data_IF_064357319428
#
_entry.id   IF_064357319428
#
_cell.length_a   1.000
_cell.length_b   1.000
_cell.length_c   1.000
_cell.angle_alpha   90.00
_cell.angle_beta   90.00
_cell.angle_gamma   90.00
#
_symmetry.space_group_name_H-M   'P 1'
#
loop_
_entity.id
_entity.type
_entity.pdbx_description
1 polymer ?
2 branched ?
3 non-polymer ?
4 non-polymer ?
5 non-polymer ?
6 water ?
#
# COMPACT_ATOMS: atom_id res chain seq x y z
N UNK A 10 -19.50 -11.47 -17.08
CA UNK A 10 -18.11 -11.70 -17.48
C UNK A 10 -17.50 -12.85 -16.70
N UNK A 11 -16.16 -12.90 -16.67
CA UNK A 11 -15.48 -14.01 -16.03
C UNK A 11 -14.52 -13.56 -14.94
N UNK A 12 -14.25 -14.44 -13.98
CA UNK A 12 -13.22 -14.18 -12.99
C UNK A 12 -11.87 -14.07 -13.71
N UNK A 13 -11.09 -13.08 -13.27
CA UNK A 13 -9.73 -12.92 -13.78
C UNK A 13 -8.87 -14.09 -13.29
N UNK A 14 -8.00 -14.62 -14.14
CA UNK A 14 -7.03 -15.57 -13.62
C UNK A 14 -5.62 -15.02 -13.89
N UNK A 15 -4.73 -15.28 -12.94
CA UNK A 15 -3.39 -14.78 -13.02
C UNK A 15 -2.52 -15.64 -13.93
N UNK A 16 -2.64 -15.45 -15.24
CA UNK A 16 -1.96 -16.33 -16.19
C UNK A 16 -0.66 -15.76 -16.74
N UNK A 17 -0.38 -14.49 -16.45
CA UNK A 17 0.78 -13.83 -17.05
C UNK A 17 1.91 -13.59 -16.06
N UNK A 18 3.11 -13.38 -16.58
CA UNK A 18 4.24 -12.99 -15.76
C UNK A 18 4.40 -11.48 -15.78
N UNK A 19 5.38 -10.97 -15.04
CA UNK A 19 5.67 -9.54 -15.07
C UNK A 19 6.40 -9.17 -16.34
N UNK A 20 6.09 -7.99 -16.88
CA UNK A 20 6.88 -7.40 -17.94
C UNK A 20 8.27 -7.10 -17.41
N UNK A 21 9.25 -7.10 -18.31
CA UNK A 21 10.60 -6.68 -17.97
C UNK A 21 10.60 -5.21 -17.59
N UNK A 22 11.16 -4.92 -16.41
CA UNK A 22 11.20 -3.56 -15.88
C UNK A 22 12.56 -2.91 -16.11
N UNK A 23 12.62 -1.98 -17.06
CA UNK A 23 13.89 -1.31 -17.35
C UNK A 23 13.89 0.14 -16.90
N UNK A 24 12.70 0.68 -16.61
CA UNK A 24 12.55 2.01 -16.02
C UNK A 24 11.09 2.18 -15.61
N UNK A 25 10.76 3.37 -15.10
CA UNK A 25 9.39 3.67 -14.67
C UNK A 25 8.91 4.95 -15.33
N UNK A 26 7.64 4.97 -15.75
CA UNK A 26 7.07 6.17 -16.36
C UNK A 26 5.90 6.68 -15.53
N UNK A 27 5.61 7.97 -15.66
CA UNK A 27 4.53 8.58 -14.90
C UNK A 27 3.20 7.97 -15.34
N UNK A 28 2.37 7.64 -14.36
CA UNK A 28 1.07 7.02 -14.63
C UNK A 28 -0.07 7.95 -14.20
N UNK A 29 0.00 8.43 -12.95
CA UNK A 29 -1.01 9.33 -12.43
C UNK A 29 -0.46 10.26 -11.36
N UNK A 30 -1.11 11.39 -11.17
CA UNK A 30 -0.72 12.37 -10.16
C UNK A 30 -1.91 13.26 -9.93
N UNK A 31 -2.32 13.47 -8.69
CA UNK A 31 -3.57 14.22 -8.54
C UNK A 31 -3.42 15.64 -8.01
N UNK A 32 -2.22 16.05 -7.61
CA UNK A 32 -1.98 17.43 -7.17
C UNK A 32 -3.03 17.91 -6.15
N UNK A 33 -3.45 17.02 -5.25
CA UNK A 33 -4.62 17.26 -4.42
C UNK A 33 -4.45 18.43 -3.44
N UNK A 34 -3.25 18.59 -2.89
CA UNK A 34 -3.04 19.62 -1.87
C UNK A 34 -2.94 21.00 -2.55
N UNK A 35 -2.27 21.06 -3.71
CA UNK A 35 -2.26 22.29 -4.51
C UNK A 35 -3.68 22.74 -4.83
N UNK A 36 -4.47 21.82 -5.36
CA UNK A 36 -5.83 22.17 -5.80
C UNK A 36 -6.73 22.46 -4.60
N UNK A 37 -6.54 21.71 -3.52
CA UNK A 37 -7.33 21.87 -2.31
C UNK A 37 -7.11 23.16 -1.55
N UNK A 38 -6.07 23.91 -1.93
CA UNK A 38 -5.86 25.23 -1.34
C UNK A 38 -7.04 26.17 -1.66
N UNK A 39 -7.73 25.89 -2.76
CA UNK A 39 -8.84 26.73 -3.19
C UNK A 39 -10.02 25.98 -3.82
N UNK A 40 -10.24 24.75 -3.41
CA UNK A 40 -11.42 24.01 -3.84
C UNK A 40 -11.79 23.00 -2.78
N UNK A 41 -12.90 22.32 -2.98
CA UNK A 41 -13.45 21.46 -1.93
C UNK A 41 -12.90 20.03 -2.03
N UNK A 42 -11.63 19.92 -1.64
CA UNK A 42 -10.88 18.68 -1.68
C UNK A 42 -10.88 18.04 -0.30
N UNK A 43 -11.23 16.76 -0.22
CA UNK A 43 -11.28 16.06 1.07
C UNK A 43 -9.89 15.80 1.65
N UNK A 44 -9.75 15.95 2.96
CA UNK A 44 -8.54 15.49 3.64
C UNK A 44 -8.49 13.98 3.59
N UNK A 45 -7.33 13.44 3.22
CA UNK A 45 -7.16 11.99 3.17
C UNK A 45 -5.82 11.56 3.75
N UNK A 46 -5.64 10.24 3.87
CA UNK A 46 -4.33 9.63 4.01
C UNK A 46 -4.50 8.15 3.63
N UNK A 47 -3.41 7.42 3.62
CA UNK A 47 -3.39 6.00 3.24
C UNK A 47 -4.05 5.76 1.87
N UNK A 48 -3.53 6.41 0.82
CA UNK A 48 -4.12 6.24 -0.51
C UNK A 48 -3.66 4.95 -1.19
N UNK A 49 -4.36 4.55 -2.24
CA UNK A 49 -3.83 3.54 -3.15
C UNK A 49 -4.52 3.61 -4.51
N UNK A 50 -4.21 2.67 -5.39
CA UNK A 50 -4.79 2.64 -6.73
C UNK A 50 -5.32 1.23 -6.96
N UNK A 51 -6.44 1.11 -7.65
CA UNK A 51 -6.95 -0.23 -7.97
C UNK A 51 -7.73 -0.18 -9.27
N UNK A 52 -7.57 -1.20 -10.10
CA UNK A 52 -8.24 -1.25 -11.39
C UNK A 52 -9.48 -2.14 -11.39
N UNK A 53 -10.49 -1.68 -12.14
CA UNK A 53 -11.64 -2.46 -12.58
C UNK A 53 -11.33 -2.92 -14.02
N UNK A 54 -12.13 -3.84 -14.57
CA UNK A 54 -11.88 -4.23 -15.96
C UNK A 54 -12.01 -3.08 -16.96
N UNK A 55 -12.72 -2.01 -16.60
CA UNK A 55 -12.96 -0.92 -17.56
C UNK A 55 -12.48 0.44 -17.08
N UNK A 56 -11.81 0.49 -15.94
CA UNK A 56 -11.42 1.77 -15.34
C UNK A 56 -10.39 1.56 -14.23
N UNK A 57 -9.47 2.51 -14.07
CA UNK A 57 -8.58 2.52 -12.90
C UNK A 57 -8.90 3.75 -12.05
N UNK A 58 -8.90 3.59 -10.73
CA UNK A 58 -9.31 4.68 -9.83
C UNK A 58 -8.33 4.85 -8.67
N UNK A 59 -8.29 6.07 -8.13
CA UNK A 59 -7.59 6.33 -6.90
C UNK A 59 -8.51 5.98 -5.71
N UNK A 60 -7.90 5.54 -4.61
CA UNK A 60 -8.59 5.19 -3.36
C UNK A 60 -7.86 5.85 -2.21
N UNK A 61 -8.58 6.15 -1.12
CA UNK A 61 -7.95 6.62 0.11
C UNK A 61 -8.93 6.60 1.27
N UNK A 62 -8.42 6.81 2.48
CA UNK A 62 -9.28 7.00 3.63
C UNK A 62 -9.52 8.48 3.85
N UNK A 63 -10.75 8.92 3.63
CA UNK A 63 -11.15 10.30 3.91
C UNK A 63 -11.13 10.55 5.41
N UNK A 64 -11.06 11.82 5.79
CA UNK A 64 -11.20 12.21 7.20
C UNK A 64 -12.52 12.94 7.45
N UNK A 65 -13.39 13.02 6.43
CA UNK A 65 -14.72 13.58 6.64
C UNK A 65 -14.70 15.10 6.82
N UNK A 66 -13.82 15.76 6.09
CA UNK A 66 -13.69 17.21 6.11
C UNK A 66 -12.87 17.63 4.90
N UNK A 67 -13.02 18.87 4.45
CA UNK A 67 -12.11 19.37 3.42
C UNK A 67 -10.86 19.98 4.07
N UNK A 68 -9.84 20.26 3.28
CA UNK A 68 -8.58 20.79 3.82
C UNK A 68 -8.74 22.19 4.38
N UNK A 69 -9.50 23.02 3.67
CA UNK A 69 -9.73 24.41 4.09
C UNK A 69 -10.81 24.50 5.16
N UNK A 70 -11.53 23.41 5.38
CA UNK A 70 -12.58 23.40 6.39
C UNK A 70 -11.96 23.40 7.77
N UNK A 71 -12.67 23.97 8.74
CA UNK A 71 -12.13 24.08 10.09
C UNK A 71 -11.99 22.71 10.77
N UNK A 72 -12.73 21.70 10.29
CA UNK A 72 -12.62 20.37 10.87
C UNK A 72 -11.33 19.65 10.43
N UNK A 73 -10.51 20.28 9.60
CA UNK A 73 -9.22 19.69 9.23
C UNK A 73 -8.26 19.72 10.42
N UNK A 74 -8.55 20.55 11.40
CA UNK A 74 -7.73 20.63 12.62
C UNK A 74 -7.80 19.31 13.40
N UNK A 75 -6.66 18.65 13.55
CA UNK A 75 -6.61 17.39 14.28
C UNK A 75 -6.54 16.14 13.42
N UNK A 76 -6.44 16.31 12.10
CA UNK A 76 -6.47 15.15 11.19
C UNK A 76 -5.16 14.36 11.13
N UNK A 77 -4.20 14.67 12.01
CA UNK A 77 -3.05 13.79 12.15
C UNK A 77 -3.51 12.44 12.74
N UNK A 78 -4.65 12.46 13.44
CA UNK A 78 -5.16 11.24 14.10
C UNK A 78 -5.65 10.20 13.09
N UNK A 79 -5.38 8.93 13.39
CA UNK A 79 -5.59 7.86 12.41
C UNK A 79 -6.99 7.25 12.39
N UNK A 80 -7.66 7.21 13.54
CA UNK A 80 -8.92 6.47 13.66
C UNK A 80 -10.01 7.35 14.26
N UNK A 81 -11.08 7.53 13.50
CA UNK A 81 -12.23 8.30 13.96
C UNK A 81 -13.47 7.76 13.27
N UNK A 82 -14.63 8.15 13.78
CA UNK A 82 -15.91 7.78 13.18
C UNK A 82 -16.17 8.49 11.86
N UNK A 83 -15.31 9.40 11.47
CA UNK A 83 -15.60 10.26 10.33
C UNK A 83 -14.78 9.84 9.12
N UNK A 84 -14.06 8.72 9.24
CA UNK A 84 -13.27 8.20 8.12
C UNK A 84 -14.07 7.22 7.27
N UNK A 85 -13.71 7.16 5.99
CA UNK A 85 -14.34 6.23 5.05
C UNK A 85 -13.39 5.95 3.90
N UNK A 86 -13.50 4.76 3.32
CA UNK A 86 -12.80 4.46 2.08
C UNK A 86 -13.55 5.13 0.92
N UNK A 87 -12.87 6.00 0.20
CA UNK A 87 -13.45 6.64 -0.98
C UNK A 87 -12.66 6.29 -2.22
N UNK A 88 -13.30 6.38 -3.38
CA UNK A 88 -12.57 6.26 -4.63
C UNK A 88 -12.96 7.40 -5.56
N UNK A 89 -12.09 7.71 -6.49
CA UNK A 89 -12.36 8.80 -7.43
C UNK A 89 -11.53 8.59 -8.69
N UNK A 90 -11.88 9.28 -9.78
CA UNK A 90 -11.23 9.00 -11.07
C UNK A 90 -9.74 9.28 -11.05
N UNK A 91 -8.99 8.42 -11.74
CA UNK A 91 -7.54 8.51 -11.87
C UNK A 91 -7.06 9.93 -12.16
N UNK A 92 -6.16 10.41 -11.30
CA UNK A 92 -5.46 11.70 -11.41
C UNK A 92 -6.30 12.96 -11.18
N UNK A 93 -7.60 12.78 -10.90
CA UNK A 93 -8.39 13.86 -10.33
C UNK A 93 -8.07 13.94 -8.84
N UNK A 94 -8.38 15.07 -8.19
CA UNK A 94 -8.25 15.08 -6.73
C UNK A 94 -9.51 14.52 -6.07
N UNK A 95 -9.42 14.08 -4.81
CA UNK A 95 -10.59 13.59 -4.09
C UNK A 95 -11.48 14.74 -3.61
N UNK A 96 -12.53 15.06 -4.36
CA UNK A 96 -13.35 16.19 -3.97
C UNK A 96 -14.63 15.72 -3.33
N UNK A 97 -15.30 16.63 -2.64
CA UNK A 97 -16.59 16.34 -2.04
C UNK A 97 -17.58 15.88 -3.11
N UNK A 98 -17.41 16.38 -4.33
CA UNK A 98 -18.43 16.19 -5.37
C UNK A 98 -18.13 15.07 -6.37
N UNK A 99 -16.92 14.52 -6.33
CA UNK A 99 -16.57 13.49 -7.32
C UNK A 99 -16.14 12.17 -6.66
N UNK A 100 -16.15 12.14 -5.32
CA UNK A 100 -15.69 10.96 -4.59
C UNK A 100 -16.84 10.01 -4.29
N UNK A 101 -16.58 8.71 -4.48
CA UNK A 101 -17.57 7.67 -4.20
C UNK A 101 -17.17 6.92 -2.94
N UNK A 102 -18.07 6.84 -1.96
CA UNK A 102 -17.76 6.11 -0.74
C UNK A 102 -17.94 4.61 -0.94
N UNK A 103 -16.92 3.83 -0.58
CA UNK A 103 -16.98 2.37 -0.74
C UNK A 103 -17.48 1.70 0.53
N UNK A 104 -16.99 2.17 1.68
CA UNK A 104 -17.49 1.71 2.99
C UNK A 104 -16.93 2.59 4.10
N UNK A 105 -17.46 2.43 5.31
CA UNK A 105 -17.10 3.30 6.43
C UNK A 105 -16.05 2.65 7.34
N UNK A 106 -15.00 3.40 7.67
CA UNK A 106 -13.97 2.87 8.55
C UNK A 106 -12.61 3.53 8.41
N UNK A 107 -11.62 3.00 9.13
CA UNK A 107 -10.31 3.64 9.21
C UNK A 107 -9.14 2.70 8.84
N UNK A 108 -9.47 1.56 8.24
CA UNK A 108 -8.46 0.67 7.64
C UNK A 108 -9.14 -0.11 6.53
N UNK A 109 -8.49 -0.25 5.38
CA UNK A 109 -9.20 -0.82 4.23
C UNK A 109 -8.34 -1.61 3.25
N UNK A 110 -9.04 -2.36 2.40
CA UNK A 110 -8.46 -2.91 1.19
C UNK A 110 -9.59 -3.04 0.18
N UNK A 111 -9.24 -3.24 -1.09
CA UNK A 111 -10.27 -3.34 -2.12
C UNK A 111 -9.67 -4.00 -3.34
N UNK A 112 -10.44 -4.81 -4.05
CA UNK A 112 -9.97 -5.38 -5.31
C UNK A 112 -11.12 -5.90 -6.17
N UNK A 113 -10.88 -5.98 -7.47
CA UNK A 113 -11.88 -6.46 -8.42
C UNK A 113 -11.53 -7.88 -8.83
N UNK A 114 -12.50 -8.79 -8.83
CA UNK A 114 -12.20 -10.18 -9.19
C UNK A 114 -12.45 -10.50 -10.65
N UNK A 115 -12.81 -9.48 -11.44
CA UNK A 115 -13.13 -9.70 -12.85
C UNK A 115 -14.61 -9.55 -13.11
N UNK A 116 -15.43 -9.91 -12.11
CA UNK A 116 -16.88 -9.74 -12.19
C UNK A 116 -17.36 -8.53 -11.36
N UNK A 117 -16.99 -8.50 -10.08
CA UNK A 117 -17.37 -7.39 -9.21
C UNK A 117 -16.24 -7.03 -8.25
N UNK A 118 -16.39 -5.89 -7.59
CA UNK A 118 -15.38 -5.42 -6.63
C UNK A 118 -15.72 -5.83 -5.20
N UNK A 119 -14.69 -6.30 -4.48
CA UNK A 119 -14.78 -6.48 -3.03
C UNK A 119 -14.09 -5.33 -2.32
N UNK A 120 -14.75 -4.72 -1.34
CA UNK A 120 -14.10 -3.70 -0.50
C UNK A 120 -14.27 -4.06 0.96
N UNK A 121 -13.23 -3.84 1.76
CA UNK A 121 -13.28 -4.18 3.17
C UNK A 121 -12.89 -2.97 3.97
N UNK A 122 -13.73 -2.60 4.95
CA UNK A 122 -13.42 -1.48 5.85
C UNK A 122 -13.53 -1.95 7.30
N UNK A 123 -12.58 -1.55 8.12
CA UNK A 123 -12.62 -1.84 9.55
C UNK A 123 -12.99 -0.59 10.33
N UNK A 124 -13.89 -0.71 11.31
CA UNK A 124 -14.22 0.42 12.18
C UNK A 124 -14.38 -0.05 13.62
N UNK A 125 -14.49 0.91 14.53
CA UNK A 125 -14.70 0.60 15.93
C UNK A 125 -13.66 1.21 16.84
N UNK A 126 -13.85 1.06 18.16
CA UNK A 126 -12.83 1.45 19.13
C UNK A 126 -11.68 0.46 19.09
N UNK A 127 -10.56 0.80 19.72
CA UNK A 127 -9.38 -0.05 19.66
C UNK A 127 -9.62 -1.49 20.16
N UNK A 128 -10.49 -1.64 21.15
CA UNK A 128 -10.70 -2.96 21.74
C UNK A 128 -11.93 -3.70 21.24
N UNK A 129 -12.56 -3.21 20.19
CA UNK A 129 -13.82 -3.80 19.74
C UNK A 129 -14.09 -3.50 18.27
N UNK A 130 -13.04 -3.54 17.46
CA UNK A 130 -13.16 -3.21 16.03
C UNK A 130 -13.71 -4.38 15.22
N UNK A 131 -14.25 -4.09 14.05
CA UNK A 131 -14.81 -5.13 13.20
C UNK A 131 -14.67 -4.76 11.75
N UNK A 132 -14.49 -5.78 10.92
CA UNK A 132 -14.38 -5.63 9.48
C UNK A 132 -15.72 -5.94 8.82
N UNK A 133 -16.13 -5.09 7.88
CA UNK A 133 -17.29 -5.41 7.05
C UNK A 133 -16.82 -5.62 5.62
N UNK A 134 -17.21 -6.76 5.04
CA UNK A 134 -16.81 -7.13 3.68
C UNK A 134 -17.95 -6.85 2.71
N UNK A 135 -17.69 -5.94 1.78
CA UNK A 135 -18.65 -5.57 0.75
C UNK A 135 -18.30 -6.26 -0.56
N UNK A 136 -19.30 -6.70 -1.30
CA UNK A 136 -19.08 -7.29 -2.62
C UNK A 136 -20.21 -6.81 -3.53
N UNK A 137 -19.86 -6.33 -4.73
CA UNK A 137 -20.83 -5.73 -5.64
C UNK A 137 -21.64 -4.64 -4.92
N UNK A 138 -20.93 -3.87 -4.10
CA UNK A 138 -21.45 -2.69 -3.38
C UNK A 138 -22.54 -3.01 -2.36
N UNK A 139 -22.55 -4.25 -1.87
CA UNK A 139 -23.44 -4.67 -0.79
C UNK A 139 -22.65 -5.37 0.32
N UNK A 140 -23.04 -5.16 1.58
CA UNK A 140 -22.35 -5.87 2.66
C UNK A 140 -22.68 -7.35 2.64
N UNK A 141 -21.67 -8.20 2.79
CA UNK A 141 -21.87 -9.63 2.65
C UNK A 141 -21.38 -10.44 3.87
N UNK A 142 -20.27 -10.02 4.47
CA UNK A 142 -19.73 -10.74 5.62
C UNK A 142 -19.11 -9.79 6.63
N UNK A 143 -18.99 -10.24 7.88
CA UNK A 143 -18.42 -9.39 8.93
C UNK A 143 -17.45 -10.22 9.75
N UNK A 144 -16.41 -9.57 10.26
CA UNK A 144 -15.38 -10.26 11.05
C UNK A 144 -15.08 -9.44 12.30
N UNK A 145 -15.30 -10.05 13.45
CA UNK A 145 -15.00 -9.36 14.71
C UNK A 145 -13.53 -9.48 15.10
N UNK A 146 -13.04 -8.47 15.81
CA UNK A 146 -11.69 -8.47 16.36
C UNK A 146 -11.42 -9.77 17.13
N UNK A 147 -10.21 -10.31 16.97
CA UNK A 147 -9.86 -11.55 17.66
C UNK A 147 -8.79 -11.36 18.72
N UNK A 148 -8.16 -10.19 18.74
CA UNK A 148 -7.14 -9.90 19.75
C UNK A 148 -7.43 -8.59 20.52
N UNK A 149 -8.52 -7.92 20.12
CA UNK A 149 -9.02 -6.71 20.80
C UNK A 149 -7.96 -5.61 20.86
N UNK A 150 -7.23 -5.42 19.77
CA UNK A 150 -6.21 -4.38 19.73
C UNK A 150 -5.97 -3.89 18.30
N UNK A 151 -6.87 -3.02 17.84
CA UNK A 151 -6.81 -2.38 16.52
C UNK A 151 -6.67 -3.39 15.37
N UNK A 152 -7.73 -4.16 15.16
CA UNK A 152 -7.87 -4.97 13.95
C UNK A 152 -7.57 -4.08 12.74
N UNK A 153 -6.70 -4.52 11.83
CA UNK A 153 -6.24 -3.67 10.74
C UNK A 153 -5.78 -4.48 9.52
N UNK A 154 -5.80 -3.86 8.33
CA UNK A 154 -5.52 -4.60 7.12
C UNK A 154 -4.55 -3.83 6.19
N UNK A 155 -4.62 -4.07 4.89
CA UNK A 155 -3.49 -3.77 3.99
C UNK A 155 -3.23 -2.29 3.67
N UNK A 156 -4.31 -1.51 3.51
CA UNK A 156 -4.24 -0.12 3.01
C UNK A 156 -3.72 -0.02 1.57
N UNK A 157 -3.85 -1.11 0.81
CA UNK A 157 -3.71 -1.07 -0.64
C UNK A 157 -4.48 -2.25 -1.23
N UNK A 158 -4.43 -2.41 -2.55
CA UNK A 158 -5.37 -3.35 -3.16
C UNK A 158 -5.01 -4.81 -2.88
N UNK A 159 -6.03 -5.64 -2.76
CA UNK A 159 -5.85 -7.09 -2.74
C UNK A 159 -5.77 -7.60 -4.17
N UNK A 160 -5.56 -8.91 -4.33
CA UNK A 160 -5.44 -9.51 -5.66
C UNK A 160 -6.32 -10.76 -5.71
N UNK A 161 -6.99 -10.99 -6.84
CA UNK A 161 -7.88 -12.15 -6.96
C UNK A 161 -7.42 -13.12 -8.04
N UNK A 162 -7.67 -14.41 -7.79
CA UNK A 162 -7.43 -15.43 -8.80
C UNK A 162 -8.60 -16.42 -8.84
N UNK A 163 -9.24 -16.52 -10.00
CA UNK A 163 -10.40 -17.40 -10.17
C UNK A 163 -11.46 -17.17 -9.10
N UNK A 164 -11.67 -15.90 -8.75
CA UNK A 164 -12.69 -15.54 -7.79
C UNK A 164 -12.23 -15.53 -6.34
N UNK A 165 -11.06 -16.11 -6.07
CA UNK A 165 -10.55 -16.15 -4.70
C UNK A 165 -9.62 -14.98 -4.44
N UNK A 166 -9.95 -14.19 -3.41
CA UNK A 166 -9.19 -12.98 -3.08
C UNK A 166 -8.65 -13.07 -1.66
N UNK A 167 -7.34 -13.33 -1.51
CA UNK A 167 -6.74 -13.34 -0.18
C UNK A 167 -6.52 -11.94 0.38
N UNK A 168 -6.69 -11.79 1.69
CA UNK A 168 -6.46 -10.53 2.37
C UNK A 168 -5.70 -10.79 3.67
N UNK A 169 -4.68 -9.98 3.95
CA UNK A 169 -3.94 -10.11 5.20
C UNK A 169 -4.45 -9.11 6.26
N UNK A 170 -4.79 -9.64 7.45
CA UNK A 170 -5.22 -8.85 8.61
C UNK A 170 -4.25 -9.01 9.77
N UNK A 171 -4.13 -7.98 10.59
CA UNK A 171 -3.38 -8.11 11.84
C UNK A 171 -4.21 -7.55 13.01
N UNK A 172 -4.14 -8.22 14.15
CA UNK A 172 -4.84 -7.77 15.35
C UNK A 172 -3.88 -8.01 16.50
N UNK A 173 -3.67 -7.00 17.34
CA UNK A 173 -2.70 -7.14 18.41
C UNK A 173 -1.65 -6.04 18.39
N UNK A 174 -0.60 -6.24 19.17
CA UNK A 174 0.39 -5.21 19.41
C UNK A 174 1.07 -4.68 18.15
N UNK A 175 1.37 -3.39 18.14
CA UNK A 175 2.20 -2.80 17.10
C UNK A 175 3.67 -2.82 17.50
N UNK A 176 3.95 -3.30 18.72
CA UNK A 176 5.31 -3.24 19.25
C UNK A 176 5.74 -4.55 19.92
N UNK A 177 5.22 -5.66 19.41
CA UNK A 177 5.50 -6.97 19.96
C UNK A 177 4.73 -7.98 19.13
N UNK A 178 4.78 -9.27 19.51
CA UNK A 178 4.08 -10.30 18.72
C UNK A 178 2.60 -10.01 18.59
N UNK A 179 2.06 -10.18 17.38
CA UNK A 179 0.65 -9.92 17.13
C UNK A 179 0.03 -11.13 16.41
N UNK A 180 -1.30 -11.09 16.21
CA UNK A 180 -2.01 -12.21 15.61
C UNK A 180 -2.44 -11.87 14.19
N UNK A 181 -1.66 -12.34 13.23
CA UNK A 181 -1.92 -12.08 11.81
C UNK A 181 -2.66 -13.25 11.21
N UNK A 182 -3.66 -12.94 10.39
CA UNK A 182 -4.46 -13.96 9.71
C UNK A 182 -4.55 -13.66 8.23
N UNK A 183 -4.55 -14.70 7.41
CA UNK A 183 -4.83 -14.55 6.00
C UNK A 183 -6.23 -15.09 5.74
N UNK A 184 -7.12 -14.23 5.24
CA UNK A 184 -8.48 -14.63 4.89
C UNK A 184 -8.60 -14.82 3.40
N UNK A 185 -9.39 -15.81 3.00
CA UNK A 185 -9.63 -16.10 1.60
C UNK A 185 -11.10 -15.89 1.32
N UNK A 186 -11.41 -14.89 0.50
CA UNK A 186 -12.79 -14.55 0.18
C UNK A 186 -13.19 -14.94 -1.23
N UNK A 187 -14.46 -15.27 -1.41
CA UNK A 187 -15.02 -15.38 -2.76
C UNK A 187 -16.43 -14.82 -2.77
N UNK A 188 -16.66 -13.83 -3.64
CA UNK A 188 -17.90 -13.08 -3.67
C UNK A 188 -18.25 -12.53 -2.30
N UNK A 189 -17.20 -12.14 -1.57
CA UNK A 189 -17.35 -11.54 -0.25
C UNK A 189 -17.54 -12.55 0.89
N UNK A 190 -17.73 -13.82 0.53
CA UNK A 190 -17.90 -14.87 1.53
C UNK A 190 -16.56 -15.42 2.01
N UNK A 191 -16.46 -15.74 3.29
CA UNK A 191 -15.25 -16.34 3.83
C UNK A 191 -15.15 -17.82 3.48
N UNK A 192 -14.16 -18.16 2.67
CA UNK A 192 -13.90 -19.55 2.31
C UNK A 192 -13.11 -20.24 3.41
N UNK A 193 -12.14 -19.51 3.95
CA UNK A 193 -11.14 -20.06 4.84
C UNK A 193 -10.33 -18.91 5.45
N UNK A 194 -9.80 -19.11 6.65
CA UNK A 194 -8.73 -18.24 7.13
C UNK A 194 -7.64 -19.09 7.78
N UNK A 195 -6.41 -18.59 7.82
CA UNK A 195 -5.31 -19.28 8.51
C UNK A 195 -4.48 -18.30 9.31
N UNK A 196 -3.88 -18.79 10.39
CA UNK A 196 -2.92 -17.99 11.14
C UNK A 196 -1.61 -17.91 10.36
N UNK A 197 -0.92 -16.79 10.49
CA UNK A 197 0.37 -16.60 9.83
C UNK A 197 1.37 -17.70 10.14
N UNK A 198 2.02 -18.21 9.11
CA UNK A 198 3.08 -19.20 9.31
C UNK A 198 4.37 -18.68 8.67
N UNK A 199 5.48 -19.37 8.90
CA UNK A 199 6.74 -18.95 8.32
C UNK A 199 7.59 -18.16 9.29
N UNK A 200 8.57 -17.42 8.78
CA UNK A 200 9.54 -16.79 9.66
C UNK A 200 9.39 -15.28 9.85
N UNK A 201 8.41 -14.66 9.19
CA UNK A 201 8.12 -13.25 9.47
C UNK A 201 7.67 -13.11 10.92
N UNK A 202 8.21 -12.12 11.62
CA UNK A 202 7.96 -11.99 13.06
C UNK A 202 6.94 -10.90 13.42
N UNK A 203 6.66 -10.02 12.48
CA UNK A 203 5.63 -9.00 12.67
C UNK A 203 5.16 -8.52 11.30
N UNK A 204 3.84 -8.47 11.10
CA UNK A 204 3.24 -8.16 9.80
C UNK A 204 2.21 -7.02 9.88
N UNK A 205 2.41 -5.97 9.08
CA UNK A 205 1.43 -4.91 8.92
C UNK A 205 1.34 -4.45 7.47
N UNK A 206 0.16 -3.98 7.05
CA UNK A 206 0.00 -3.19 5.82
C UNK A 206 0.65 -3.80 4.57
N UNK A 207 0.25 -5.02 4.24
CA UNK A 207 0.84 -5.74 3.12
C UNK A 207 0.48 -5.11 1.78
N UNK A 208 1.48 -5.00 0.90
CA UNK A 208 1.31 -4.57 -0.49
C UNK A 208 1.46 -5.75 -1.43
N UNK A 209 0.42 -6.06 -2.20
CA UNK A 209 0.39 -7.31 -2.94
C UNK A 209 0.31 -7.13 -4.46
N UNK A 210 0.80 -8.13 -5.18
CA UNK A 210 0.54 -8.24 -6.61
C UNK A 210 0.48 -9.71 -7.01
N UNK A 211 -0.09 -10.00 -8.16
CA UNK A 211 -0.24 -11.36 -8.61
C UNK A 211 0.41 -11.63 -9.95
N UNK A 212 0.94 -12.84 -10.11
CA UNK A 212 1.55 -13.26 -11.36
C UNK A 212 1.62 -14.78 -11.40
N UNK A 213 1.42 -15.36 -12.58
CA UNK A 213 1.44 -16.81 -12.80
C UNK A 213 0.89 -17.62 -11.61
N UNK A 214 -0.37 -17.32 -11.27
CA UNK A 214 -1.16 -18.02 -10.25
C UNK A 214 -0.52 -18.01 -8.86
N UNK A 215 0.27 -16.99 -8.57
CA UNK A 215 0.81 -16.78 -7.24
C UNK A 215 0.66 -15.33 -6.82
N UNK A 216 0.46 -15.09 -5.53
CA UNK A 216 0.33 -13.72 -5.03
C UNK A 216 1.48 -13.44 -4.07
N UNK A 217 2.16 -12.32 -4.28
CA UNK A 217 3.30 -11.92 -3.46
C UNK A 217 2.98 -10.63 -2.72
N UNK A 218 3.19 -10.64 -1.41
CA UNK A 218 2.92 -9.46 -0.59
C UNK A 218 4.18 -9.01 0.14
N UNK A 219 4.44 -7.72 0.09
CA UNK A 219 5.55 -7.12 0.84
C UNK A 219 4.99 -6.27 1.95
N UNK A 220 5.43 -6.49 3.18
CA UNK A 220 4.75 -5.91 4.32
C UNK A 220 5.66 -5.01 5.16
N UNK A 221 5.14 -4.61 6.32
CA UNK A 221 5.84 -3.76 7.26
C UNK A 221 6.02 -4.49 8.59
N UNK A 222 7.27 -4.63 9.03
CA UNK A 222 7.57 -5.13 10.38
C UNK A 222 7.69 -3.90 11.28
N UNK A 223 6.72 -3.70 12.16
CA UNK A 223 6.74 -2.51 13.00
C UNK A 223 7.45 -2.73 14.31
N UNK A 224 7.79 -3.98 14.61
CA UNK A 224 8.36 -4.33 15.91
C UNK A 224 9.88 -4.14 15.93
N UNK A 225 10.64 -5.12 15.44
CA UNK A 225 12.11 -5.03 15.50
C UNK A 225 12.82 -4.89 14.14
N UNK A 226 12.09 -5.01 13.04
CA UNK A 226 12.74 -5.16 11.74
C UNK A 226 12.79 -3.94 10.85
N UNK A 227 13.88 -3.79 10.10
CA UNK A 227 13.96 -2.73 9.09
C UNK A 227 14.14 -3.32 7.70
N UNK A 228 14.24 -4.65 7.63
CA UNK A 228 13.99 -5.36 6.38
C UNK A 228 12.49 -5.68 6.33
N UNK A 229 11.96 -5.86 5.13
CA UNK A 229 10.52 -6.09 5.00
C UNK A 229 10.16 -7.57 4.97
N UNK A 230 9.11 -7.93 5.72
CA UNK A 230 8.57 -9.29 5.61
C UNK A 230 7.91 -9.50 4.25
N UNK A 231 7.90 -10.75 3.78
CA UNK A 231 7.23 -11.11 2.55
C UNK A 231 6.31 -12.30 2.79
N UNK A 232 5.09 -12.21 2.31
CA UNK A 232 4.16 -13.33 2.34
C UNK A 232 3.89 -13.80 0.92
N UNK A 233 4.05 -15.11 0.67
CA UNK A 233 3.76 -15.66 -0.64
C UNK A 233 2.55 -16.56 -0.54
N UNK A 234 1.52 -16.22 -1.31
CA UNK A 234 0.22 -16.87 -1.18
C UNK A 234 -0.14 -17.65 -2.43
N UNK A 235 -0.55 -18.90 -2.23
CA UNK A 235 -1.10 -19.73 -3.29
C UNK A 235 -2.62 -19.67 -3.20
N UNK A 236 -3.26 -18.91 -4.10
CA UNK A 236 -4.71 -18.66 -4.00
C UNK A 236 -5.55 -19.86 -4.42
N UNK A 237 -4.93 -20.88 -5.01
CA UNK A 237 -5.64 -22.09 -5.39
C UNK A 237 -5.68 -23.09 -4.22
N UNK A 238 -4.51 -23.40 -3.68
CA UNK A 238 -4.41 -24.23 -2.48
C UNK A 238 -4.90 -23.49 -1.23
N UNK A 239 -4.90 -22.15 -1.31
CA UNK A 239 -5.22 -21.29 -0.18
C UNK A 239 -4.25 -21.55 0.99
N UNK A 240 -2.96 -21.53 0.65
CA UNK A 240 -1.89 -21.65 1.63
C UNK A 240 -0.86 -20.55 1.42
N UNK A 241 0.03 -20.38 2.38
CA UNK A 241 1.03 -19.33 2.27
C UNK A 241 2.32 -19.70 2.98
N UNK A 242 3.38 -18.95 2.68
CA UNK A 242 4.61 -19.01 3.44
C UNK A 242 4.99 -17.57 3.80
N UNK A 243 5.96 -17.38 4.69
CA UNK A 243 6.47 -16.02 4.94
C UNK A 243 7.94 -16.06 5.29
N UNK A 244 8.62 -14.95 5.00
CA UNK A 244 10.02 -14.75 5.36
C UNK A 244 10.29 -13.25 5.32
N UNK A 245 11.56 -12.86 5.22
CA UNK A 245 11.93 -11.47 4.97
C UNK A 245 12.63 -11.36 3.63
N UNK A 246 12.64 -10.16 3.05
CA UNK A 246 13.54 -9.90 1.93
C UNK A 246 14.98 -10.06 2.44
N UNK A 247 15.73 -10.96 1.81
CA UNK A 247 17.09 -11.33 2.24
C UNK A 247 18.12 -10.23 2.01
N UNK A 248 17.90 -9.39 1.00
CA UNK A 248 18.87 -8.38 0.59
C UNK A 248 19.30 -7.42 1.71
N UNK A 249 20.58 -7.03 1.73
CA UNK A 249 21.03 -5.99 2.66
C UNK A 249 20.60 -4.59 2.23
N UNK A 250 19.92 -4.47 1.09
CA UNK A 250 19.31 -3.19 0.73
C UNK A 250 18.02 -3.06 1.53
N UNK A 251 18.08 -2.39 2.68
CA UNK A 251 16.95 -2.34 3.61
C UNK A 251 15.92 -1.32 3.12
N UNK A 252 14.63 -1.64 3.25
CA UNK A 252 13.63 -0.76 2.65
C UNK A 252 12.50 -0.28 3.57
N UNK A 253 12.60 -0.53 4.87
CA UNK A 253 11.65 0.09 5.81
C UNK A 253 12.10 1.53 6.08
N UNK A 254 11.31 2.25 6.86
CA UNK A 254 11.69 3.59 7.31
C UNK A 254 11.04 3.87 8.66
N UNK A 255 11.81 4.34 9.65
CA UNK A 255 13.27 4.58 9.61
C UNK A 255 14.04 3.26 9.56
N UNK A 256 15.33 3.32 9.32
CA UNK A 256 16.13 2.11 9.15
C UNK A 256 17.61 2.41 9.37
N UNK A 257 18.38 1.36 9.67
CA UNK A 257 19.84 1.51 9.74
C UNK A 257 20.41 1.71 8.35
N UNK A 258 21.70 2.01 8.28
CA UNK A 258 22.38 2.03 6.99
C UNK A 258 22.49 0.62 6.43
N UNK A 259 22.60 0.50 5.12
CA UNK A 259 22.70 -0.81 4.46
C UNK A 259 23.97 -1.53 4.86
N UNK A 260 23.83 -2.76 5.40
CA UNK A 260 24.98 -3.63 5.64
C UNK A 260 25.39 -4.36 4.35
N UNK A 261 26.23 -5.39 4.46
CA UNK A 261 26.59 -6.20 3.30
C UNK A 261 25.98 -7.59 3.36
N UNK A 262 25.41 -7.91 4.52
CA UNK A 262 24.66 -9.16 4.67
C UNK A 262 23.29 -8.86 5.24
N UNK A 263 22.24 -9.28 4.55
CA UNK A 263 20.88 -9.09 5.05
C UNK A 263 20.43 -10.28 5.90
N UNK A 264 19.13 -10.32 6.17
CA UNK A 264 18.55 -11.38 6.99
C UNK A 264 17.28 -11.94 6.35
N UNK A 265 17.26 -13.25 6.14
CA UNK A 265 16.15 -13.91 5.44
C UNK A 265 15.02 -14.34 6.38
N UNK A 266 15.36 -14.68 7.62
CA UNK A 266 14.37 -15.30 8.49
C UNK A 266 14.23 -14.65 9.85
N UNK A 267 14.61 -13.38 9.93
CA UNK A 267 14.52 -12.63 11.18
C UNK A 267 14.62 -11.15 10.87
N UNK A 268 14.13 -10.30 11.79
CA UNK A 268 14.23 -8.86 11.60
C UNK A 268 15.68 -8.36 11.61
N UNK A 269 16.01 -7.46 10.69
CA UNK A 269 17.29 -6.77 10.79
C UNK A 269 17.14 -5.60 11.76
N UNK A 270 17.97 -5.58 12.81
CA UNK A 270 17.81 -4.69 13.96
C UNK A 270 18.39 -3.29 13.80
N UNK A 271 17.98 -2.40 14.69
CA UNK A 271 18.53 -1.05 14.71
C UNK A 271 17.47 -0.02 14.99
N UNK A 272 16.26 -0.28 14.52
CA UNK A 272 15.12 0.62 14.69
C UNK A 272 13.90 -0.15 15.18
N UNK A 273 13.37 0.24 16.33
CA UNK A 273 12.23 -0.49 16.90
C UNK A 273 10.94 0.31 16.87
N UNK A 274 9.82 -0.41 16.84
CA UNK A 274 8.50 0.20 17.04
C UNK A 274 8.15 1.29 16.03
N UNK A 275 8.57 1.11 14.79
CA UNK A 275 8.16 2.02 13.73
C UNK A 275 8.36 1.38 12.36
N UNK A 276 7.93 2.10 11.34
CA UNK A 276 8.00 1.58 9.98
C UNK A 276 7.15 2.42 9.08
N UNK A 277 7.02 1.97 7.84
CA UNK A 277 6.15 2.62 6.87
C UNK A 277 5.68 1.54 5.91
N UNK A 278 4.45 1.67 5.40
CA UNK A 278 4.00 0.77 4.35
C UNK A 278 4.85 0.96 3.11
N UNK A 279 5.25 -0.15 2.49
CA UNK A 279 6.08 -0.12 1.30
C UNK A 279 5.80 -1.32 0.41
N UNK A 280 6.63 -1.52 -0.61
CA UNK A 280 6.34 -2.59 -1.56
C UNK A 280 7.60 -3.02 -2.28
N UNK A 281 7.51 -4.14 -2.98
CA UNK A 281 8.57 -4.56 -3.88
C UNK A 281 7.99 -5.41 -5.00
N UNK A 282 8.76 -5.56 -6.07
CA UNK A 282 8.44 -6.54 -7.10
C UNK A 282 9.57 -7.55 -7.12
N UNK A 283 9.27 -8.77 -6.69
CA UNK A 283 10.28 -9.81 -6.51
C UNK A 283 10.17 -10.81 -7.65
N UNK A 284 11.13 -10.75 -8.57
CA UNK A 284 11.01 -11.49 -9.82
C UNK A 284 12.39 -11.87 -10.36
N UNK A 285 13.19 -12.55 -9.53
CA UNK A 285 14.53 -12.96 -9.94
C UNK A 285 15.40 -11.79 -10.35
N UNK A 286 15.97 -11.84 -11.55
CA UNK A 286 16.80 -10.76 -12.05
C UNK A 286 16.01 -9.50 -12.44
N UNK A 287 14.67 -9.63 -12.45
CA UNK A 287 13.78 -8.50 -12.76
C UNK A 287 13.24 -7.86 -11.48
N UNK A 288 14.00 -7.99 -10.39
CA UNK A 288 13.55 -7.52 -9.08
C UNK A 288 13.82 -6.03 -8.85
N UNK A 289 12.79 -5.30 -8.42
CA UNK A 289 12.93 -3.89 -8.06
C UNK A 289 12.33 -3.63 -6.69
N UNK A 290 13.06 -2.86 -5.86
CA UNK A 290 12.61 -2.51 -4.52
C UNK A 290 12.35 -1.01 -4.43
N UNK A 291 11.29 -0.62 -3.74
CA UNK A 291 11.05 0.80 -3.46
C UNK A 291 11.50 1.14 -2.03
N UNK A 292 11.97 2.37 -1.83
CA UNK A 292 12.22 2.85 -0.47
C UNK A 292 12.35 4.37 -0.40
N UNK A 293 12.15 4.91 0.79
CA UNK A 293 12.43 6.33 1.03
C UNK A 293 13.93 6.54 0.86
N UNK A 294 14.33 7.76 0.49
CA UNK A 294 15.75 8.04 0.38
C UNK A 294 16.34 8.25 1.77
N UNK A 295 15.65 9.03 2.60
CA UNK A 295 16.08 9.23 3.99
C UNK A 295 16.01 7.93 4.78
N UNK A 296 16.98 7.71 5.66
CA UNK A 296 16.90 6.58 6.58
C UNK A 296 16.19 6.98 7.87
N UNK A 297 15.95 8.28 8.03
CA UNK A 297 15.44 8.78 9.31
C UNK A 297 13.96 9.15 9.28
N UNK A 298 13.49 9.63 8.13
CA UNK A 298 12.11 10.11 8.02
C UNK A 298 11.52 9.79 6.67
N UNK A 299 10.22 10.03 6.53
CA UNK A 299 9.51 9.76 5.30
C UNK A 299 9.73 10.86 4.27
N UNK A 300 10.94 10.92 3.73
CA UNK A 300 11.27 11.92 2.72
C UNK A 300 12.04 11.26 1.59
N UNK A 301 11.73 11.69 0.37
CA UNK A 301 12.32 11.11 -0.82
C UNK A 301 11.73 9.74 -1.14
N UNK A 302 11.90 9.32 -2.39
CA UNK A 302 11.53 7.96 -2.76
C UNK A 302 12.33 7.55 -3.98
N UNK A 303 12.82 6.30 -3.96
CA UNK A 303 13.61 5.78 -5.05
C UNK A 303 13.28 4.32 -5.32
N UNK A 304 13.49 3.90 -6.57
CA UNK A 304 13.40 2.50 -6.95
C UNK A 304 14.80 1.98 -7.22
N UNK A 305 15.08 0.77 -6.75
CA UNK A 305 16.40 0.16 -6.96
C UNK A 305 16.23 -1.23 -7.55
N UNK A 306 16.99 -1.52 -8.62
CA UNK A 306 16.97 -2.84 -9.22
C UNK A 306 17.98 -3.71 -8.49
N UNK A 307 17.48 -4.72 -7.77
CA UNK A 307 18.30 -5.53 -6.89
C UNK A 307 18.08 -7.00 -7.21
N UNK A 308 18.90 -7.56 -8.11
CA UNK A 308 18.65 -8.93 -8.59
C UNK A 308 18.57 -9.97 -7.46
N UNK A 309 17.51 -10.77 -7.50
CA UNK A 309 17.28 -11.83 -6.51
C UNK A 309 17.27 -11.32 -5.06
N UNK A 310 16.73 -10.13 -4.86
CA UNK A 310 16.69 -9.53 -3.52
C UNK A 310 16.00 -10.44 -2.50
N UNK A 311 15.01 -11.20 -2.95
CA UNK A 311 14.26 -12.04 -2.03
C UNK A 311 15.13 -13.14 -1.42
N UNK A 312 16.05 -13.69 -2.19
CA UNK A 312 16.76 -14.90 -1.77
C UNK A 312 18.28 -14.76 -1.59
N UNK A 313 18.85 -13.66 -2.05
CA UNK A 313 20.30 -13.44 -2.01
C UNK A 313 20.66 -12.45 -0.91
N UNK A 314 21.27 -12.93 0.18
CA UNK A 314 21.50 -12.02 1.29
C UNK A 314 22.75 -11.15 1.11
N UNK A 315 23.35 -11.20 -0.09
CA UNK A 315 24.44 -10.29 -0.44
C UNK A 315 24.06 -9.29 -1.55
N UNK A 316 22.83 -9.35 -2.04
CA UNK A 316 22.46 -8.60 -3.25
C UNK A 316 22.47 -7.07 -3.10
N UNK A 317 22.99 -6.40 -4.12
CA UNK A 317 23.11 -4.94 -4.16
C UNK A 317 22.48 -4.37 -5.44
N UNK A 318 22.21 -3.05 -5.47
CA UNK A 318 21.59 -2.47 -6.67
C UNK A 318 22.48 -2.43 -7.89
N UNK A 319 21.88 -2.58 -9.07
CA UNK A 319 22.62 -2.44 -10.33
C UNK A 319 22.04 -1.36 -11.22
N UNK A 320 20.96 -0.75 -10.76
CA UNK A 320 20.26 0.28 -11.52
C UNK A 320 19.27 0.94 -10.56
N UNK A 321 18.87 2.17 -10.84
CA UNK A 321 17.89 2.80 -9.99
C UNK A 321 17.13 3.93 -10.67
N UNK A 322 16.12 4.45 -9.97
CA UNK A 322 15.42 5.62 -10.47
C UNK A 322 14.89 6.43 -9.28
N UNK A 323 15.22 7.73 -9.26
CA UNK A 323 14.66 8.58 -8.22
C UNK A 323 13.23 8.98 -8.62
N UNK A 324 12.30 8.87 -7.69
CA UNK A 324 10.89 9.21 -7.91
C UNK A 324 10.56 10.54 -7.26
N UNK A 325 10.99 10.68 -6.01
CA UNK A 325 10.78 11.90 -5.22
C UNK A 325 12.11 12.31 -4.58
N UNK A 326 12.52 13.56 -4.76
CA UNK A 326 13.77 14.03 -4.17
C UNK A 326 13.74 13.96 -2.65
N UNK A 327 14.90 13.78 -2.04
CA UNK A 327 14.98 13.72 -0.59
C UNK A 327 14.51 15.02 0.07
N UNK A 328 14.54 16.11 -0.68
CA UNK A 328 14.10 17.40 -0.19
C UNK A 328 12.58 17.51 -0.07
N UNK A 329 11.86 16.50 -0.58
CA UNK A 329 10.40 16.50 -0.56
C UNK A 329 9.84 15.34 0.27
N UNK A 330 8.68 15.57 0.89
CA UNK A 330 8.06 14.56 1.75
C UNK A 330 7.44 13.43 0.94
N UNK A 331 7.61 12.20 1.42
CA UNK A 331 6.91 11.06 0.83
C UNK A 331 5.96 10.48 1.88
N UNK A 332 5.94 9.15 2.02
CA UNK A 332 4.93 8.51 2.86
C UNK A 332 4.74 7.06 2.46
N UNK A 333 3.53 6.54 2.64
CA UNK A 333 3.22 5.16 2.25
C UNK A 333 3.45 4.92 0.76
N UNK A 334 3.75 3.67 0.41
CA UNK A 334 3.82 3.30 -1.00
C UNK A 334 3.29 1.89 -1.13
N UNK A 335 2.79 1.55 -2.32
CA UNK A 335 2.19 0.25 -2.50
C UNK A 335 2.10 -0.15 -3.96
N UNK A 336 1.82 -1.42 -4.19
CA UNK A 336 1.77 -1.99 -5.53
C UNK A 336 0.33 -2.13 -6.05
N UNK A 337 0.17 -2.07 -7.37
CA UNK A 337 -1.07 -2.42 -8.04
C UNK A 337 -0.71 -2.74 -9.48
N UNK A 338 -1.59 -3.47 -10.17
CA UNK A 338 -1.40 -3.71 -11.60
C UNK A 338 -2.74 -3.71 -12.31
N UNK A 339 -2.71 -3.36 -13.60
CA UNK A 339 -3.92 -3.49 -14.41
C UNK A 339 -4.02 -4.89 -14.97
N UNK A 340 -4.73 -5.77 -14.27
CA UNK A 340 -4.86 -7.16 -14.69
C UNK A 340 -5.72 -7.34 -15.94
N UNK A 341 -6.31 -6.25 -16.43
CA UNK A 341 -7.18 -6.32 -17.60
C UNK A 341 -6.62 -5.61 -18.82
N UNK A 342 -5.35 -5.24 -18.77
CA UNK A 342 -4.68 -4.59 -19.89
C UNK A 342 -4.35 -5.57 -21.02
N UNK A 343 -4.04 -5.04 -22.20
CA UNK A 343 -3.66 -5.90 -23.33
C UNK A 343 -2.20 -6.32 -23.20
N UNK A 344 -1.81 -7.38 -23.90
CA UNK A 344 -0.42 -7.79 -23.91
C UNK A 344 -0.20 -9.14 -23.24
N UNK A 345 1.02 -9.64 -23.32
CA UNK A 345 1.34 -10.98 -22.83
C UNK A 345 1.98 -10.97 -21.45
N UNK A 346 2.04 -9.79 -20.83
CA UNK A 346 2.59 -9.67 -19.48
C UNK A 346 1.89 -8.59 -18.68
N UNK A 347 1.96 -8.70 -17.36
CA UNK A 347 1.44 -7.67 -16.46
C UNK A 347 2.48 -6.59 -16.24
N UNK A 348 2.07 -5.34 -16.36
CA UNK A 348 2.94 -4.19 -16.13
C UNK A 348 2.92 -3.78 -14.66
N UNK A 349 4.06 -3.90 -14.00
CA UNK A 349 4.19 -3.50 -12.60
C UNK A 349 3.91 -2.01 -12.42
N UNK A 350 3.10 -1.67 -11.42
CA UNK A 350 2.83 -0.27 -11.08
C UNK A 350 2.96 -0.02 -9.58
N UNK A 351 3.12 1.24 -9.20
CA UNK A 351 3.09 1.57 -7.78
C UNK A 351 2.66 3.00 -7.59
N UNK A 352 2.31 3.34 -6.35
CA UNK A 352 2.01 4.72 -5.98
C UNK A 352 2.90 5.12 -4.81
N UNK A 353 3.08 6.43 -4.65
CA UNK A 353 3.69 6.97 -3.44
C UNK A 353 2.78 8.04 -2.86
N UNK A 354 2.46 7.90 -1.59
CA UNK A 354 1.73 8.92 -0.83
C UNK A 354 2.66 10.07 -0.48
N UNK A 355 2.26 11.30 -0.81
CA UNK A 355 3.08 12.47 -0.50
C UNK A 355 2.41 13.23 0.65
N UNK A 356 2.85 12.95 1.87
CA UNK A 356 2.20 13.52 3.05
C UNK A 356 2.58 14.97 3.26
N UNK A 357 1.59 15.82 3.47
CA UNK A 357 1.83 17.21 3.79
C UNK A 357 1.16 17.54 5.11
N UNK A 358 1.70 18.52 5.81
CA UNK A 358 1.13 18.90 7.10
C UNK A 358 1.81 18.19 8.26
N UNK A 359 1.05 17.92 9.32
CA UNK A 359 1.66 17.37 10.53
C UNK A 359 2.06 15.91 10.39
N UNK A 360 3.09 15.48 11.13
CA UNK A 360 3.86 16.23 12.13
C UNK A 360 5.02 17.08 11.56
N UNK A 361 5.44 16.83 10.33
CA UNK A 361 6.66 17.45 9.82
C UNK A 361 6.50 18.93 9.47
N UNK A 362 5.29 19.34 9.16
CA UNK A 362 5.02 20.74 8.82
C UNK A 362 3.94 21.28 9.74
N UNK A 363 4.32 21.73 10.94
CA UNK A 363 3.31 22.00 11.97
C UNK A 363 2.83 23.44 12.01
N UNK A 364 3.15 24.22 10.99
CA UNK A 364 2.56 25.55 10.87
C UNK A 364 1.08 25.46 10.52
N UNK A 365 0.67 24.33 9.94
CA UNK A 365 -0.75 24.02 9.77
C UNK A 365 -1.17 22.98 10.80
N UNK A 366 -2.47 22.83 11.01
CA UNK A 366 -2.99 21.91 12.01
C UNK A 366 -3.59 20.65 11.42
N UNK A 367 -3.46 20.50 10.10
CA UNK A 367 -3.98 19.34 9.41
C UNK A 367 -2.88 18.41 8.89
N UNK A 368 -3.29 17.20 8.50
CA UNK A 368 -2.44 16.24 7.80
C UNK A 368 -3.22 15.74 6.60
N UNK A 369 -2.62 15.79 5.42
CA UNK A 369 -3.27 15.23 4.24
C UNK A 369 -2.19 14.71 3.31
N UNK A 370 -2.55 14.41 2.07
CA UNK A 370 -1.57 13.90 1.14
C UNK A 370 -2.00 14.16 -0.29
N UNK A 371 -1.06 14.04 -1.21
CA UNK A 371 -1.44 13.81 -2.60
C UNK A 371 -0.79 12.51 -3.06
N UNK A 372 -0.95 12.18 -4.34
CA UNK A 372 -0.57 10.88 -4.85
C UNK A 372 0.26 11.05 -6.10
N UNK A 373 1.35 10.30 -6.21
CA UNK A 373 1.99 10.10 -7.51
C UNK A 373 2.06 8.60 -7.80
N UNK A 374 1.91 8.22 -9.07
CA UNK A 374 1.89 6.81 -9.43
C UNK A 374 2.70 6.58 -10.70
N UNK A 375 3.41 5.46 -10.74
CA UNK A 375 4.24 5.09 -11.89
C UNK A 375 3.97 3.67 -12.34
N UNK A 376 4.24 3.38 -13.62
CA UNK A 376 4.20 2.01 -14.13
C UNK A 376 5.51 1.71 -14.84
N UNK A 377 5.82 0.43 -15.01
CA UNK A 377 7.11 0.05 -15.59
C UNK A 377 7.12 0.20 -17.11
N UNK A 378 8.31 0.39 -17.64
CA UNK A 378 8.55 0.46 -19.09
C UNK A 378 9.67 -0.50 -19.46
N UNK A 379 9.59 -1.09 -20.65
CA UNK A 379 10.69 -1.89 -21.18
C UNK A 379 11.77 -0.99 -21.82
N UNK A 380 11.45 0.28 -21.98
CA UNK A 380 12.44 1.26 -22.43
C UNK A 380 13.28 1.74 -21.25
N UNK A 381 14.45 2.33 -21.53
CA UNK A 381 15.24 2.98 -20.49
C UNK A 381 14.97 4.48 -20.51
N UNK A 382 13.92 4.90 -19.82
CA UNK A 382 13.44 6.28 -19.90
C UNK A 382 14.18 7.23 -18.97
N UNK A 383 14.26 8.48 -19.37
CA UNK A 383 14.80 9.52 -18.51
C UNK A 383 13.92 9.69 -17.28
N UNK A 384 14.53 10.11 -16.18
CA UNK A 384 13.79 10.28 -14.94
C UNK A 384 13.53 11.76 -14.63
N UNK A 385 12.39 12.03 -14.01
CA UNK A 385 12.12 13.33 -13.39
C UNK A 385 11.99 13.08 -11.90
N UNK A 386 11.55 14.10 -11.17
CA UNK A 386 11.16 13.92 -9.77
C UNK A 386 9.78 14.53 -9.59
N UNK A 387 9.01 14.01 -8.64
CA UNK A 387 7.58 14.31 -8.60
C UNK A 387 7.10 14.71 -7.21
N UNK A 388 7.31 15.98 -6.86
CA UNK A 388 6.90 16.50 -5.54
C UNK A 388 5.40 16.76 -5.47
N UNK A 389 4.88 16.87 -4.25
CA UNK A 389 3.49 17.25 -4.04
C UNK A 389 3.20 18.60 -4.69
N UNK A 390 4.09 19.56 -4.46
CA UNK A 390 4.06 20.82 -5.18
C UNK A 390 3.29 21.95 -4.52
N UNK A 391 2.71 21.68 -3.35
CA UNK A 391 1.97 22.73 -2.65
C UNK A 391 2.87 23.55 -1.74
N UNK A 392 2.54 24.82 -1.56
CA UNK A 392 3.30 25.70 -0.68
C UNK A 392 2.55 25.90 0.62
N UNK A 393 3.13 25.46 1.72
CA UNK A 393 2.50 25.53 3.04
C UNK A 393 2.12 26.97 3.42
N UNK A 394 2.97 27.93 3.04
CA UNK A 394 2.73 29.33 3.36
C UNK A 394 1.37 29.84 2.87
N UNK A 395 0.87 29.25 1.78
CA UNK A 395 -0.42 29.64 1.22
C UNK A 395 -1.60 29.26 2.13
N UNK A 396 -1.37 28.29 3.01
CA UNK A 396 -2.42 27.77 3.88
C UNK A 396 -2.49 28.47 5.23
N UNK A 397 -1.60 29.44 5.44
CA UNK A 397 -1.50 30.12 6.73
C UNK A 397 -2.39 31.36 6.81
X LIG B 1 -17.61 -4.86 22.84
X LIG B 1 -17.81 -4.41 24.29
X LIG B 1 -18.95 -5.22 24.95
X LIG B 1 -20.19 -5.30 24.08
X LIG B 1 -19.79 -5.79 22.69
X LIG B 1 -20.94 -5.87 21.72
X LIG B 1 -15.98 -3.53 25.68
X LIG B 1 -14.73 -3.89 26.42
X LIG B 1 -16.60 -4.55 25.05
X LIG B 1 -19.26 -4.61 26.20
X LIG B 1 -21.12 -6.21 24.65
X LIG B 1 -18.84 -4.87 22.14
X LIG B 1 -21.64 -4.63 21.62
X LIG B 1 -16.42 -2.39 25.65
X LIG B 2 -22.41 -5.60 24.83
X LIG B 2 -23.51 -6.64 24.85
X LIG B 2 -24.88 -5.96 24.93
X LIG B 2 -24.91 -5.02 26.13
X LIG B 2 -23.73 -4.05 26.08
X LIG B 2 -23.61 -3.16 27.30
X LIG B 2 -22.84 -8.70 23.67
X LIG B 2 -22.89 -9.44 22.37
X LIG B 2 -23.45 -7.50 23.67
X LIG B 2 -25.92 -6.91 24.96
X LIG B 2 -26.11 -4.26 26.10
X LIG B 2 -22.50 -4.79 26.00
X LIG B 2 -23.46 -3.92 28.48
X LIG B 2 -22.28 -9.15 24.66
X LIG B 3 -26.92 -4.44 27.28
X LIG B 3 -27.84 -3.22 27.29
X LIG B 3 -28.87 -3.31 28.40
X LIG B 3 -29.53 -4.69 28.46
X LIG B 3 -28.47 -5.81 28.45
X LIG B 3 -29.13 -7.15 28.40
X LIG B 3 -28.58 -3.17 26.08
X LIG B 3 -29.86 -2.33 28.15
X LIG B 3 -30.31 -4.82 29.65
X LIG B 3 -27.63 -5.65 27.28
X LIG B 3 -28.16 -8.15 28.64
X LIG B 4 -30.24 -1.67 29.37
X LIG B 4 -31.48 -0.84 29.13
X LIG B 4 -31.09 0.30 28.18
X LIG B 4 -29.99 1.16 28.79
X LIG B 4 -28.78 0.26 29.08
X LIG B 4 -27.68 0.98 29.82
X LIG B 4 -31.80 -0.27 30.40
X LIG B 4 -32.20 1.11 27.74
X LIG B 4 -29.61 2.20 27.88
X LIG B 4 -29.21 -0.88 29.91
X LIG B 4 -26.50 0.23 29.62
X LIG B 5 -33.06 0.40 30.51
X LIG B 5 -33.12 0.87 31.95
X LIG B 5 -33.41 -0.33 32.85
X LIG B 5 -34.67 -1.08 32.37
X LIG B 5 -34.49 -1.51 30.91
X LIG B 5 -35.73 -2.18 30.32
X LIG B 5 -34.22 1.75 32.11
X LIG B 5 -33.56 0.06 34.23
X LIG B 5 -34.89 -2.24 33.15
X LIG B 5 -34.18 -0.34 30.10
X LIG B 5 -36.89 -1.45 30.71
X LIG B 6 -33.78 3.12 32.28
X LIG B 6 -35.05 3.87 32.62
X LIG B 6 -35.92 3.95 31.35
X LIG B 6 -35.14 4.60 30.19
X LIG B 6 -33.87 3.77 29.92
X LIG B 6 -32.98 4.34 28.83
X LIG B 6 -34.77 5.23 32.98
X LIG B 6 -37.11 4.65 31.59
X LIG B 6 -35.96 4.62 29.01
X LIG B 6 -33.09 3.65 31.15
X LIG B 6 -32.67 5.69 29.18
X LIG B 7 -28.14 -8.50 30.04
X LIG B 7 -26.96 -9.46 30.24
X LIG B 7 -27.28 -10.83 29.63
X LIG B 7 -28.66 -11.34 30.10
X LIG B 7 -29.72 -10.31 29.80
X LIG B 7 -31.10 -10.70 30.30
X LIG B 7 -26.73 -9.69 31.62
X LIG B 7 -26.25 -11.77 29.94
X LIG B 7 -28.98 -12.54 29.42
X LIG B 7 -29.36 -9.08 30.48
X LIG B 7 -30.96 -11.00 31.68
X LIG B 8 -25.59 -12.24 28.75
X LIG B 8 -24.75 -13.47 29.12
X LIG B 8 -23.55 -13.01 29.98
X LIG B 8 -22.77 -11.88 29.30
X LIG B 8 -23.70 -10.72 28.94
X LIG B 8 -23.01 -9.62 28.12
X LIG B 8 -24.18 -14.10 27.95
X LIG B 8 -22.69 -14.08 30.32
X LIG B 8 -21.75 -11.41 30.16
X LIG B 8 -24.82 -11.24 28.14
X LIG B 8 -23.80 -8.43 28.16
X LIG B 9 -32.22 -11.38 32.25
X LIG B 9 -31.99 -11.55 33.74
X LIG B 9 -31.00 -12.70 33.93
X LIG B 9 -31.51 -13.99 33.26
X LIG B 9 -31.93 -13.75 31.79
X LIG B 9 -32.75 -14.89 31.21
X LIG B 9 -33.21 -11.94 34.41
X LIG B 9 -30.70 -12.92 35.31
X LIG B 9 -30.48 -14.97 33.27
X LIG B 9 -32.74 -12.55 31.68
X LIG B 9 -31.90 -15.68 30.39
X LIG C 1 -6.62 23.64 16.41
X LIG C 1 -6.44 25.16 16.47
X LIG C 1 -5.50 25.53 17.62
X LIG C 1 -6.01 24.94 18.92
X LIG C 1 -6.27 23.44 18.78
X LIG C 1 -6.98 22.85 19.98
X LIG C 1 -6.62 26.55 14.46
X LIG C 1 -5.95 26.98 13.18
X LIG C 1 -5.92 25.69 15.20
X LIG C 1 -5.42 26.95 17.74
X LIG C 1 -5.06 25.14 19.96
X LIG C 1 -7.13 23.18 17.65
X LIG C 1 -6.81 21.44 20.03
X LIG C 1 -7.71 26.97 14.79
X LIG D 1 10.25 -1.41 11.19
X LIG E 1 1.43 5.50 10.16
X LIG E 1 0.15 4.96 10.71
X LIG E 1 -1.06 5.25 9.82
X LIG E 1 -2.16 4.25 9.93
X LIG E 1 -2.07 3.39 11.13
X LIG E 1 -0.79 2.63 11.16
X LIG E 1 -0.52 1.93 12.49
X LIG E 1 0.83 1.26 12.38
X LIG E 1 1.18 0.49 13.69
X LIG E 1 -4.16 2.19 12.03
X LIG E 1 -5.23 1.11 11.81
X LIG E 1 -3.14 2.37 11.01
X LIG E 1 1.43 6.50 9.44
X LIG E 1 2.53 4.91 10.45
X LIG E 1 0.06 5.60 11.92
X LIG E 1 -3.42 4.95 9.90
X LIG E 1 0.37 3.45 10.90
X LIG E 1 -0.43 2.87 13.52
X LIG E 1 0.86 0.41 11.28
X LIG E 1 0.28 -0.62 13.88
X LIG E 1 -4.13 2.87 13.04
#
# INVERSE_FOLDING_TARGET
GSGDSGSPGRNFNNLTKGLCTINSWHIYGKDNAVRIGESSDVLVTREPYVSCDPDECRFYALSQGTTIRGKHSNGTIHDRSQYRALISWPLSSPPTVYNSRVECIGWSSTSCHDGKSRMSICISGPNNNASAVVWYNRRPVAEINTWARNILRTQESECVCHNGVCPVVFTDGSATGPADTRIYYFKEGKILKWESLTGTAKHIEECSCYGERTGITCTCRDNWQGSNRPVIQIDPVAMTHTSQYICSPVLTDNPRPNDPNIGKCNDPYPGNNNNGVKGFSYLDGANTWLGRTISTASRSGYEMLKVPNALTDDRSKPIQGQTIVLNADWSGYSGSFMDYWAEGDCYRACFYVELIRGRPKEDKVWWTSNSIVSMCSSTEFLGQWNWPDGAKIEYFL
NAG C1 C2 C3 C4 C5 C6 C7 C8 N2 O3 O4 O5 O6 O7
NAG C1 C2 C3 C4 C5 C6 C7 C8 N2 O3 O4 O5 O6 O7
BMA C1 C2 C3 C4 C5 C6 O2 O3 O4 O5 O6
MAN C1 C2 C3 C4 C5 C6 O2 O3 O4 O5 O6
MAN C1 C2 C3 C4 C5 C6 O2 O3 O4 O5 O6
MAN C1 C2 C3 C4 C5 C6 O2 O3 O4 O5 O6
MAN C1 C2 C3 C4 C5 C6 O2 O3 O4 O5 O6
MAN C1 C2 C3 C4 C5 C6 O2 O3 O4 O5 O6
MAN C1 C2 C3 C4 C5 C6 O2 O3 O4 O5 O6
NAG C1 C2 C3 C4 C5 C6 C7 C8 N2 O3 O4 O5 O6 O7
CA CA
SIA C1 C2 C3 C4 C5 C6 C7 C8 C9 C10 C11 N5 O1A O1B O2 O4 O6 O7 O8 O9 O10
#
